data_IF_805955410730
#
_entry.id   IF_805955410730
#
_cell.length_a   1.000
_cell.length_b   1.000
_cell.length_c   1.000
_cell.angle_alpha   90.00
_cell.angle_beta   90.00
_cell.angle_gamma   90.00
#
_symmetry.space_group_name_H-M   'P 1'
#
loop_
_entity.id
_entity.type
_entity.pdbx_description
1 polymer ?
#
# COMPACT_ATOMS: atom_id res chain seq x y z
N UNK A 1 -8.49 6.36 11.61
CA UNK A 1 -7.58 5.86 11.16
C UNK A 1 -6.31 5.32 11.79
N UNK A 2 -5.41 4.02 11.43
CA UNK A 2 -5.07 3.62 12.97
C UNK A 2 -3.78 2.83 11.82
N UNK A 3 -2.71 3.15 12.97
CA UNK A 3 -1.17 2.73 12.45
C UNK A 3 -1.21 0.89 12.92
N UNK A 4 -0.59 0.46 11.75
CA UNK A 4 -0.28 -1.03 12.22
C UNK A 4 1.47 -0.86 12.38
N UNK A 5 1.48 -1.92 13.90
CA UNK A 5 3.02 -2.11 13.96
C UNK A 5 3.40 -3.16 12.87
N UNK A 6 4.82 -3.10 12.97
CA UNK A 6 5.59 -3.55 11.63
C UNK A 6 5.44 -4.96 11.65
N UNK A 7 5.17 -5.45 12.80
CA UNK A 7 4.96 -7.02 13.64
C UNK A 7 3.61 -7.41 13.20
N UNK A 8 2.82 -6.63 12.47
CA UNK A 8 1.52 -6.83 12.28
C UNK A 8 1.70 -7.86 11.17
N UNK A 9 0.57 -8.86 10.91
CA UNK A 9 0.58 -10.00 10.28
C UNK A 9 0.19 -9.56 8.67
N UNK A 10 -0.55 -8.26 8.82
CA UNK A 10 -1.10 -7.38 7.67
C UNK A 10 0.20 -6.95 7.24
N UNK A 11 1.10 -6.56 7.98
CA UNK A 11 2.17 -5.48 7.20
C UNK A 11 2.67 -5.71 6.45
N UNK A 12 3.31 -7.11 6.50
CA UNK A 12 4.09 -7.91 5.33
C UNK A 12 3.35 -7.95 3.89
N UNK A 13 2.09 -8.67 4.76
CA UNK A 13 1.19 -8.61 3.29
C UNK A 13 0.47 -7.63 2.57
N UNK A 14 0.40 -6.65 3.40
CA UNK A 14 0.13 -5.02 2.53
C UNK A 14 1.03 -4.98 1.57
N UNK A 15 2.47 -5.05 1.82
CA UNK A 15 3.67 -4.81 0.87
C UNK A 15 3.33 -5.55 -0.07
N UNK A 16 3.25 -6.70 0.56
CA UNK A 16 3.55 -7.99 -0.93
C UNK A 16 2.04 -7.50 -2.04
N UNK A 17 1.16 -7.42 -1.20
CA UNK A 17 -0.06 -6.96 -2.42
C UNK A 17 0.20 -5.61 -3.30
N UNK A 18 0.96 -4.86 -2.23
CA UNK A 18 1.43 -3.21 -3.44
C UNK A 18 2.12 -3.98 -4.59
N UNK A 19 3.26 -4.59 -4.22
CA UNK A 19 4.00 -4.93 -5.28
C UNK A 19 3.46 -5.70 -6.39
N UNK A 20 2.49 -6.84 -6.15
CA UNK A 20 1.87 -7.10 -7.17
C UNK A 20 0.96 -6.38 -8.10
N UNK A 21 0.57 -5.06 -7.66
CA UNK A 21 -0.01 -4.39 -8.44
C UNK A 21 0.71 -4.12 -9.80
N UNK A 22 0.35 -4.34 -10.84
CA UNK A 22 0.79 -3.76 -11.86
C UNK A 22 1.90 -2.53 -11.93
N UNK A 23 1.49 -1.65 -11.87
CA UNK A 23 2.51 -0.80 -11.41
C UNK A 23 3.40 -0.51 -11.32
N UNK A 24 3.54 -1.02 -10.09
CA UNK A 24 5.23 -1.60 -9.42
C UNK A 24 5.86 -2.48 -10.05
N UNK A 25 4.43 -3.69 -10.67
CA UNK A 25 5.72 -4.58 -11.18
C UNK A 25 6.27 -5.27 -10.44
N UNK A 26 6.12 -5.42 -8.93
CA UNK A 26 6.84 -6.57 -8.45
C UNK A 26 7.48 -5.96 -7.33
N UNK A 27 7.55 -4.49 -7.24
CA UNK A 27 8.67 -3.79 -6.47
C UNK A 27 7.68 -3.16 -5.18
N UNK A 28 7.67 -3.14 -4.12
CA UNK A 28 6.97 -3.11 -3.23
C UNK A 28 7.69 -1.68 -2.42
N UNK A 29 8.57 -1.57 -2.86
CA UNK A 29 8.78 0.29 -1.98
C UNK A 29 8.73 1.12 -3.44
N UNK A 30 9.21 0.92 -4.68
CA UNK A 30 9.02 1.60 -5.80
C UNK A 30 9.87 2.66 -5.78
N UNK A 31 11.05 2.62 -5.80
CA UNK A 31 11.75 3.78 -4.76
C UNK A 31 12.36 4.45 -6.41
N UNK A 32 12.03 5.96 -6.94
CA UNK A 32 12.22 6.83 -7.99
C UNK A 32 12.45 8.58 -6.93
N UNK A 33 13.52 8.69 -7.77
CA UNK A 33 14.42 9.79 -7.15
C UNK A 33 14.61 10.20 -5.29
N UNK A 34 14.99 9.03 -4.79
CA UNK A 34 14.67 9.60 -3.67
C UNK A 34 13.11 9.37 -2.59
N UNK A 35 12.56 9.58 -3.56
CA UNK A 35 11.05 8.96 -2.93
C UNK A 35 10.58 7.61 -3.11
N UNK A 36 9.23 6.93 -2.29
CA UNK A 36 9.07 5.52 -2.03
C UNK A 36 7.65 5.65 -1.99
N UNK A 37 7.16 4.62 -2.00
CA UNK A 37 5.71 4.29 -1.15
C UNK A 37 6.15 4.80 0.08
N UNK A 38 4.95 5.28 0.75
CA UNK A 38 4.89 5.86 2.13
C UNK A 38 3.42 5.52 2.61
N UNK A 39 3.42 4.42 3.56
CA UNK A 39 2.67 4.12 4.46
C UNK A 39 1.51 5.18 5.46
N UNK A 40 0.83 5.77 4.62
CA UNK A 40 -0.36 6.38 5.46
C UNK A 40 -0.83 5.92 6.61
N UNK A 41 -1.41 4.95 7.04
CA UNK A 41 -2.07 4.39 8.21
C UNK A 41 -3.15 3.48 7.53
N UNK A 42 -3.72 2.99 7.97
CA UNK A 42 -4.86 2.07 7.47
C UNK A 42 -6.35 2.07 8.42
N UNK A 43 -7.39 2.08 7.24
CA UNK A 43 -9.01 2.12 7.84
C UNK A 43 -9.47 0.86 8.51
N UNK A 44 -10.55 0.83 9.04
CA UNK A 44 -11.10 -0.93 9.09
C UNK A 44 -11.30 -1.94 8.12
N UNK A 45 -10.91 -1.34 6.84
CA UNK A 45 -11.02 -1.89 5.57
C UNK A 45 -10.41 -1.79 4.78
N UNK A 46 -9.30 -0.91 4.69
CA UNK A 46 -8.60 -0.76 3.45
C UNK A 46 -7.41 0.08 4.52
N UNK A 47 -5.71 -0.58 4.10
CA UNK A 47 -4.90 0.30 3.79
C UNK A 47 -4.25 1.53 3.16
N UNK A 48 -3.90 2.58 3.43
CA UNK A 48 -3.62 3.48 2.54
C UNK A 48 -2.23 3.77 2.46
N UNK A 49 -1.91 3.96 0.94
CA UNK A 49 -0.49 4.07 0.78
C UNK A 49 -0.46 5.27 -0.32
N UNK A 50 0.68 6.11 -0.47
CA UNK A 50 1.13 7.12 -0.94
C UNK A 50 2.17 7.11 -1.47
N UNK A 51 2.69 7.63 -2.94
CA UNK A 51 3.71 8.30 -3.44
C UNK A 51 3.98 9.11 -3.78
N UNK A 52 4.94 9.87 -3.54
CA UNK A 52 5.13 11.20 -3.95
C UNK A 52 5.47 11.51 -5.48
N UNK A 53 5.80 10.39 -6.56
CA UNK A 53 6.13 10.96 -7.49
C UNK A 53 6.59 9.39 -8.14
N UNK A 54 5.29 8.55 -9.07
CA UNK A 54 5.49 7.06 -9.11
C UNK A 54 6.77 7.06 -10.64
N UNK A 55 7.42 6.76 -10.54
CA UNK A 55 8.31 6.71 -11.96
C UNK A 55 7.50 6.36 -13.19
N UNK A 56 6.54 5.83 -13.37
CA UNK A 56 5.47 5.25 -14.70
C UNK A 56 4.70 6.82 -14.92
N UNK A 57 4.35 7.27 -13.95
CA UNK A 57 3.14 7.98 -14.33
C UNK A 57 4.06 9.62 -13.80
N UNK A 58 4.92 9.63 -13.34
CA UNK A 58 5.98 10.81 -12.99
C UNK A 58 4.41 12.17 -12.34
N UNK A 59 3.66 11.22 -10.78
CA UNK A 59 2.82 11.91 -10.64
C UNK A 59 2.57 11.09 -9.30
N UNK A 60 1.99 12.19 -8.18
CA UNK A 60 1.57 11.53 -6.70
C UNK A 60 0.24 10.40 -6.86
N UNK A 61 0.48 9.49 -6.66
CA UNK A 61 0.03 8.10 -6.50
C UNK A 61 -0.63 7.53 -5.38
N UNK A 62 -2.08 7.26 -5.55
CA UNK A 62 -2.53 6.69 -3.67
C UNK A 62 -3.12 5.17 -4.09
N UNK A 63 -2.81 4.57 -3.32
CA UNK A 63 -2.92 3.14 -3.41
C UNK A 63 -3.65 2.69 -2.09
N UNK A 64 -5.11 1.87 -2.20
CA UNK A 64 -5.41 1.69 -1.30
C UNK A 64 -5.64 0.03 -1.30
N UNK A 65 -5.01 -0.75 -0.57
CA UNK A 65 -4.94 -2.23 -0.25
C UNK A 65 -5.98 -2.63 0.61
N UNK A 66 -6.74 -3.94 0.28
CA UNK A 66 -7.66 -4.55 1.10
C UNK A 66 -7.40 -5.04 2.44
N UNK A 67 -8.17 -5.26 3.57
CA UNK A 67 -7.46 -5.63 4.63
C UNK A 67 -7.99 -6.84 4.62
N UNK A 68 -7.25 -7.76 5.34
CA UNK A 68 -8.26 -9.80 5.69
C UNK A 68 -9.07 -9.14 6.18
N UNK A 69 -10.13 -9.64 5.59
CA UNK A 69 -11.48 -9.76 5.62
C UNK A 69 -12.71 -8.29 6.01
N UNK A 70 -12.06 -7.67 4.89
CA UNK A 70 -13.47 -6.54 4.47
C UNK A 70 -13.94 -6.73 3.22
N UNK A 71 -13.46 -7.92 3.09
CA UNK A 71 -14.65 -8.69 1.44
C UNK A 71 -15.76 -9.31 2.08
N UNK A 72 -15.50 -10.03 3.54
CA UNK A 72 -16.37 -10.64 4.52
C UNK A 72 -17.39 -9.45 4.99
N UNK A 73 -17.22 -8.65 4.84
CA UNK A 73 -17.90 -7.40 5.72
C UNK A 73 -19.15 -7.49 5.08
N UNK A 74 -19.37 -7.07 3.43
CA UNK A 74 -20.53 -6.77 3.01
C UNK A 74 -21.56 -7.97 2.19
N UNK A 75 -21.26 -8.93 2.97
CA UNK A 75 -22.55 -10.17 2.95
C UNK A 75 -23.20 -10.30 4.04
#
# INVERSE_FOLDING_TARGET
MEYLDINHTEWQKMWDELAAYRLNNGDPLCVHEGRCWEYMGSTGDHHHLHHACHPLTNKAEYMYIERTGAALRWA
#
